data_IF_733472891661
#
_entry.id   IF_733472891661
#
_cell.length_a   1.000
_cell.length_b   1.000
_cell.length_c   1.000
_cell.angle_alpha   90.00
_cell.angle_beta   90.00
_cell.angle_gamma   90.00
#
_symmetry.space_group_name_H-M   'P 1'
#
loop_
_entity.id
_entity.type
_entity.pdbx_description
1 polymer ?
#
# COMPACT_ATOMS: atom_id res chain seq x y z
N UNK A 1 28.18 -78.29 19.55
CA UNK A 1 27.50 -77.69 19.98
C UNK A 1 28.02 -76.06 19.89
N UNK A 2 26.94 -75.33 18.78
CA UNK A 2 27.23 -74.04 18.85
C UNK A 2 26.46 -73.33 20.30
N UNK A 3 26.75 -72.28 21.09
CA UNK A 3 25.76 -71.08 21.57
C UNK A 3 26.52 -69.78 21.33
N UNK A 4 25.81 -68.87 21.02
CA UNK A 4 26.18 -68.05 20.42
C UNK A 4 26.64 -66.29 21.04
N UNK A 5 27.26 -65.61 20.70
CA UNK A 5 27.85 -64.18 20.98
C UNK A 5 26.75 -63.43 21.11
N UNK A 6 26.41 -62.64 22.20
CA UNK A 6 25.59 -61.68 22.47
C UNK A 6 26.21 -60.20 22.34
N UNK A 7 25.42 -59.78 21.25
CA UNK A 7 26.22 -58.59 20.27
C UNK A 7 25.06 -57.44 20.84
N UNK A 8 25.84 -56.84 21.93
CA UNK A 8 25.32 -55.68 22.70
C UNK A 8 25.04 -54.38 22.03
N UNK A 9 23.45 -54.12 22.54
CA UNK A 9 22.51 -53.58 21.08
C UNK A 9 22.48 -52.12 22.19
N UNK A 10 23.84 -51.38 22.81
CA UNK A 10 23.48 -50.39 23.80
C UNK A 10 23.34 -48.72 22.51
N UNK A 11 23.49 -48.66 21.61
CA UNK A 11 23.41 -47.30 20.60
C UNK A 11 22.30 -46.97 20.97
N UNK A 12 20.91 -47.39 20.44
CA UNK A 12 19.72 -47.78 20.50
C UNK A 12 19.05 -47.16 21.74
N UNK A 13 19.21 -47.51 23.01
CA UNK A 13 18.54 -47.12 24.18
C UNK A 13 19.12 -45.81 24.53
N UNK A 14 20.44 -45.40 23.90
CA UNK A 14 20.84 -43.92 24.41
C UNK A 14 19.55 -43.09 23.59
N UNK A 15 19.96 -43.06 22.24
CA UNK A 15 18.99 -42.64 21.14
C UNK A 15 17.49 -42.51 21.20
N UNK A 16 16.74 -43.54 22.28
CA UNK A 16 15.82 -43.06 22.58
C UNK A 16 15.21 -42.06 23.67
N UNK A 17 16.03 -42.27 24.62
CA UNK A 17 16.39 -41.78 25.97
C UNK A 17 16.60 -39.73 25.54
N UNK A 18 17.60 -39.64 24.52
CA UNK A 18 17.59 -38.52 23.97
C UNK A 18 16.59 -37.76 23.64
N UNK A 19 16.16 -38.50 22.71
CA UNK A 19 14.80 -38.11 21.64
C UNK A 19 13.49 -38.03 22.79
N UNK A 20 13.27 -38.59 24.06
CA UNK A 20 12.29 -38.12 24.86
C UNK A 20 12.43 -37.21 26.20
N UNK A 21 13.87 -36.74 26.24
CA UNK A 21 14.33 -35.45 26.89
C UNK A 21 14.14 -34.29 26.16
N UNK A 22 14.03 -34.47 24.35
CA UNK A 22 13.41 -33.25 24.01
C UNK A 22 12.34 -32.98 23.68
N UNK A 23 11.58 -34.02 23.88
CA UNK A 23 9.95 -34.08 23.70
C UNK A 23 9.52 -33.23 24.55
N UNK A 24 9.93 -33.21 25.78
CA UNK A 24 9.64 -32.51 27.03
C UNK A 24 9.93 -31.44 27.20
N UNK A 25 10.63 -30.23 26.11
CA UNK A 25 10.89 -29.23 26.51
C UNK A 25 10.21 -28.18 25.94
N UNK A 26 9.38 -28.84 25.01
CA UNK A 26 8.18 -27.87 24.60
C UNK A 26 7.21 -27.31 25.25
N UNK A 27 6.78 -27.49 26.30
CA UNK A 27 5.20 -27.00 27.02
C UNK A 27 6.49 -25.88 27.46
N UNK A 28 6.53 -24.65 27.13
CA UNK A 28 6.42 -23.19 27.41
C UNK A 28 5.12 -22.82 28.07
N UNK A 29 5.12 -23.33 29.55
CA UNK A 29 3.99 -22.76 30.21
C UNK A 29 3.87 -21.31 30.15
N UNK A 30 2.96 -21.09 29.00
CA UNK A 30 2.43 -19.41 28.79
C UNK A 30 1.93 -19.46 30.16
N UNK A 31 1.88 -18.46 31.02
CA UNK A 31 1.05 -18.32 32.07
C UNK A 31 0.19 -17.30 31.83
N UNK A 32 -1.25 -17.88 31.55
CA UNK A 32 -2.60 -17.53 31.05
C UNK A 32 -2.66 -16.01 31.65
N UNK A 33 -2.19 -15.02 30.58
CA UNK A 33 -2.62 -13.94 31.03
C UNK A 33 -4.01 -13.21 31.04
N UNK A 34 -4.30 -12.69 32.06
CA UNK A 34 -5.90 -12.25 32.55
C UNK A 34 -5.53 -10.71 31.64
N UNK A 35 -6.54 -10.44 30.61
CA UNK A 35 -6.50 -9.49 30.13
C UNK A 35 -7.53 -8.19 31.00
N UNK A 36 -7.90 -7.01 31.27
CA UNK A 36 -8.85 -6.27 31.55
C UNK A 36 -8.91 -5.36 30.95
N UNK A 37 -9.61 -5.12 30.07
CA UNK A 37 -10.10 -4.25 29.16
C UNK A 37 -11.60 -3.47 29.40
N UNK A 38 -12.16 -3.54 30.35
CA UNK A 38 -13.14 -2.54 31.21
C UNK A 38 -12.99 -2.72 32.22
N UNK A 39 -12.77 -1.21 33.00
CA UNK A 39 -12.08 -0.93 34.35
C UNK A 39 -13.62 0.12 35.15
N UNK A 40 -14.58 0.40 33.87
CA UNK A 40 -15.80 1.04 34.56
C UNK A 40 -16.94 0.37 35.68
N UNK A 41 -16.47 -0.83 35.65
CA UNK A 41 -16.97 -2.04 37.11
C UNK A 41 -16.47 -2.16 37.95
N UNK A 42 -17.08 -1.79 38.88
CA UNK A 42 -16.51 -2.52 40.51
C UNK A 42 -16.39 -4.47 40.42
N UNK A 43 -15.35 -4.56 39.80
CA UNK A 43 -14.93 -5.95 39.70
C UNK A 43 -13.91 -6.71 40.82
N UNK A 44 -14.32 -7.25 41.31
CA UNK A 44 -12.89 -8.17 42.69
C UNK A 44 -12.80 -9.39 41.09
N UNK A 45 -11.44 -8.78 40.76
CA UNK A 45 -10.83 -9.93 40.57
C UNK A 45 -9.69 -11.31 41.26
N UNK A 46 -9.88 -12.18 41.94
CA UNK A 46 -9.11 -13.17 42.85
C UNK A 46 -8.16 -13.47 41.84
N UNK A 47 -6.71 -13.19 41.78
CA UNK A 47 -5.41 -12.74 41.38
C UNK A 47 -4.42 -14.03 42.59
N UNK A 48 -3.83 -15.07 41.97
CA UNK A 48 -2.72 -15.81 42.47
C UNK A 48 -1.15 -15.48 42.34
N UNK A 49 -0.28 -15.75 43.42
CA UNK A 49 0.88 -15.66 43.34
C UNK A 49 1.55 -16.26 42.14
N UNK A 50 1.82 -15.32 40.90
CA UNK A 50 2.26 -15.99 39.57
C UNK A 50 1.53 -15.38 38.71
N UNK A 51 0.13 -15.28 39.25
CA UNK A 51 -0.38 -14.86 37.76
C UNK A 51 -0.52 -13.45 37.04
N UNK A 52 0.09 -13.41 36.00
CA UNK A 52 -0.03 -12.25 35.09
C UNK A 52 -1.24 -11.60 34.71
N UNK A 53 -1.42 -9.94 34.97
CA UNK A 53 -2.26 -9.14 35.01
C UNK A 53 -2.06 -8.17 33.57
N UNK A 54 -2.58 -8.08 32.55
CA UNK A 54 -2.87 -7.19 31.75
C UNK A 54 -3.50 -5.93 31.71
N UNK A 55 -3.34 -4.72 32.50
CA UNK A 55 -4.21 -3.78 32.62
C UNK A 55 -4.49 -3.01 31.34
N UNK A 56 -5.43 -2.56 31.17
CA UNK A 56 -5.51 -1.81 29.76
C UNK A 56 -6.10 -0.61 29.64
N UNK A 57 -6.10 0.48 30.97
CA UNK A 57 -6.97 1.04 31.35
C UNK A 57 -6.07 2.43 31.98
N UNK A 58 -6.74 3.37 32.08
CA UNK A 58 -5.95 4.70 32.63
C UNK A 58 -5.68 4.35 34.27
N UNK A 59 -5.92 3.43 34.51
CA UNK A 59 -6.13 3.33 36.65
C UNK A 59 -6.35 2.13 36.75
N UNK A 60 -5.68 1.65 37.75
CA UNK A 60 -6.09 0.17 38.76
C UNK A 60 -5.88 0.43 40.20
N UNK A 61 -7.09 0.10 40.82
CA UNK A 61 -6.38 0.15 42.61
C UNK A 61 -6.15 -1.70 43.06
N UNK A 62 -5.00 -1.63 43.32
CA UNK A 62 -4.54 -3.12 43.89
C UNK A 62 -5.10 -2.64 45.40
N UNK A 63 -6.39 -3.84 45.68
CA UNK A 63 -6.91 -4.16 47.16
C UNK A 63 -6.51 -5.03 47.88
N UNK A 64 -6.07 -4.61 49.15
CA UNK A 64 -6.03 -6.18 49.77
C UNK A 64 -7.50 -6.54 50.24
N UNK A 65 -7.81 -8.32 50.07
CA UNK A 65 -8.83 -8.48 50.24
C UNK A 65 -10.16 -7.74 51.33
N UNK A 66 -9.08 -7.94 52.61
CA UNK A 66 -10.00 -7.24 53.69
C UNK A 66 -10.65 -5.80 53.57
N UNK A 67 -9.81 -4.96 53.24
CA UNK A 67 -9.97 -3.78 52.66
C UNK A 67 -11.53 -3.81 51.77
N UNK A 68 -11.35 -4.22 50.78
CA UNK A 68 -12.13 -4.31 49.39
C UNK A 68 -13.57 -5.00 49.86
N UNK A 69 -13.48 -6.00 51.21
CA UNK A 69 -14.65 -6.43 51.84
C UNK A 69 -15.06 -5.81 52.50
N UNK A 70 -14.45 -4.55 52.96
CA UNK A 70 -15.32 -3.39 53.68
C UNK A 70 -15.73 -2.09 52.81
N UNK A 71 -14.97 -2.15 52.07
CA UNK A 71 -15.43 -1.00 51.02
C UNK A 71 -16.74 -1.63 50.17
N UNK A 72 -16.72 -2.62 49.78
CA UNK A 72 -17.63 -3.59 48.91
C UNK A 72 -19.20 -3.64 50.16
N UNK A 73 -19.00 -3.92 51.26
CA UNK A 73 -20.13 -3.76 52.06
C UNK A 73 -20.54 -2.30 52.70
N UNK A 74 -19.53 -1.42 52.89
CA UNK A 74 -20.10 0.01 52.47
C UNK A 74 -21.06 0.13 51.50
N UNK A 75 -20.62 -0.03 50.52
CA UNK A 75 -21.25 0.29 49.23
C UNK A 75 -22.49 -0.33 49.40
N UNK A 76 -22.67 -1.62 49.19
CA UNK A 76 -24.09 -2.22 49.50
C UNK A 76 -24.86 -1.70 50.21
N UNK A 77 -24.40 -1.50 51.62
CA UNK A 77 -24.98 -0.89 52.82
C UNK A 77 -25.82 0.39 52.51
N UNK A 78 -25.01 1.26 51.88
CA UNK A 78 -25.60 2.33 51.14
C UNK A 78 -26.30 2.80 49.79
N UNK A 79 -26.12 1.80 49.26
CA UNK A 79 -27.13 1.39 47.98
C UNK A 79 -28.61 0.73 49.00
N UNK A 80 -28.61 0.10 50.39
CA UNK A 80 -29.71 -0.31 50.63
C UNK A 80 -30.22 0.33 51.52
N UNK A 81 -29.60 1.53 52.22
CA UNK A 81 -30.39 2.51 53.16
C UNK A 81 -30.79 3.70 52.48
N UNK A 82 -30.38 4.37 51.65
CA UNK A 82 -30.83 5.76 51.20
C UNK A 82 -31.37 5.32 49.60
N UNK A 83 -32.73 5.22 49.43
CA UNK A 83 -33.55 4.81 48.13
C UNK A 83 -33.32 6.00 46.90
N UNK A 84 -33.18 7.45 47.74
CA UNK A 84 -32.14 8.93 46.55
C UNK A 84 -30.94 8.81 46.37
N UNK A 85 -30.23 7.86 47.00
CA UNK A 85 -28.84 7.10 46.97
C UNK A 85 -28.66 6.78 45.62
N UNK A 86 -29.61 5.49 46.01
CA UNK A 86 -29.80 4.53 44.66
C UNK A 86 -30.43 5.23 43.57
N UNK A 87 -30.94 5.74 43.66
CA UNK A 87 -31.39 6.41 42.17
C UNK A 87 -30.37 7.04 41.56
N UNK A 88 -29.53 8.17 42.18
CA UNK A 88 -28.43 8.46 41.65
C UNK A 88 -26.96 8.09 41.67
N UNK A 89 -27.06 6.69 41.91
CA UNK A 89 -25.84 5.90 42.02
C UNK A 89 -26.65 4.63 40.42
N UNK A 90 -27.92 4.50 40.08
CA UNK A 90 -28.26 4.32 39.07
C UNK A 90 -28.36 5.17 37.40
N UNK A 91 -28.41 6.24 37.86
CA UNK A 91 -28.42 7.24 37.26
C UNK A 91 -26.57 7.50 36.51
N UNK A 92 -26.10 7.65 37.94
CA UNK A 92 -24.55 7.82 37.15
C UNK A 92 -24.40 6.43 36.34
N UNK A 93 -24.60 5.53 36.94
CA UNK A 93 -24.05 3.95 36.05
C UNK A 93 -24.82 4.09 34.82
N UNK A 94 -25.55 3.85 34.32
CA UNK A 94 -26.41 4.29 33.11
C UNK A 94 -25.96 5.50 32.02
N UNK A 95 -25.24 6.53 32.57
CA UNK A 95 -25.14 7.64 32.14
C UNK A 95 -23.36 7.21 31.38
N UNK A 96 -22.88 6.54 32.36
CA UNK A 96 -21.19 5.93 32.18
C UNK A 96 -21.79 4.55 31.38
N UNK A 97 -22.55 3.76 30.69
CA UNK A 97 -22.38 2.68 30.12
C UNK A 97 -22.70 3.89 28.73
N UNK A 98 -23.72 4.64 29.19
CA UNK A 98 -24.13 5.42 27.48
C UNK A 98 -22.89 6.07 27.12
N UNK A 99 -21.80 6.49 27.89
CA UNK A 99 -20.44 7.40 27.17
C UNK A 99 -19.90 6.25 27.13
N UNK A 100 -20.05 4.80 27.54
CA UNK A 100 -18.86 3.76 27.00
C UNK A 100 -19.43 3.66 25.40
N UNK A 101 -20.67 3.57 25.26
CA UNK A 101 -21.17 3.09 23.82
C UNK A 101 -20.88 3.95 22.84
N UNK A 102 -20.94 5.38 23.20
CA UNK A 102 -20.60 6.28 22.12
C UNK A 102 -19.27 6.58 21.87
N UNK A 103 -18.11 6.11 23.13
CA UNK A 103 -17.21 6.24 23.02
C UNK A 103 -16.74 4.82 22.00
N UNK A 104 -17.22 3.75 22.13
CA UNK A 104 -16.98 2.92 20.99
C UNK A 104 -17.46 2.49 19.78
N UNK A 105 -18.68 3.91 19.83
CA UNK A 105 -19.16 4.54 18.11
C UNK A 105 -18.23 4.89 17.59
N UNK A 106 -17.98 5.90 18.42
CA UNK A 106 -17.23 7.25 17.92
C UNK A 106 -16.03 6.43 17.42
N UNK A 107 -14.96 5.59 18.25
CA UNK A 107 -13.90 5.01 17.75
C UNK A 107 -13.93 4.25 16.38
N UNK A 108 -15.03 3.51 16.31
CA UNK A 108 -15.44 2.81 15.06
C UNK A 108 -15.76 3.42 14.15
N UNK A 109 -16.32 4.73 13.87
CA UNK A 109 -16.62 5.38 13.04
C UNK A 109 -15.32 6.53 12.81
N UNK A 110 -14.28 7.10 13.51
CA UNK A 110 -12.75 7.35 13.51
C UNK A 110 -12.45 6.53 12.65
N UNK A 111 -12.19 5.06 13.08
CA UNK A 111 -11.38 4.13 12.48
C UNK A 111 -11.97 3.75 10.85
N UNK A 112 -13.54 3.60 10.72
CA UNK A 112 -14.26 3.82 8.98
C UNK A 112 -13.47 4.75 8.32
N UNK A 113 -13.48 6.39 9.09
CA UNK A 113 -12.83 7.57 7.95
C UNK A 113 -11.96 7.32 7.92
N UNK A 114 -10.61 7.17 8.60
CA UNK A 114 -9.23 6.41 8.40
C UNK A 114 -9.00 5.62 7.37
N UNK A 115 -9.90 4.67 7.29
CA UNK A 115 -9.57 3.80 6.24
C UNK A 115 -10.10 4.08 4.74
N UNK A 116 -11.21 4.80 5.03
CA UNK A 116 -11.77 5.69 3.51
C UNK A 116 -10.54 6.53 3.08
N UNK A 117 -9.91 7.65 3.86
CA UNK A 117 -8.88 8.92 3.55
C UNK A 117 -7.82 7.97 3.18
N UNK A 118 -7.18 6.65 3.81
CA UNK A 118 -6.04 6.03 3.63
C UNK A 118 -6.48 5.64 2.34
N UNK A 119 -7.57 5.01 2.15
CA UNK A 119 -8.22 4.27 0.45
C UNK A 119 -7.98 5.54 -0.71
N UNK A 120 -8.83 6.67 -0.11
CA UNK A 120 -8.59 8.05 -0.99
C UNK A 120 -7.26 8.56 -1.33
N UNK A 121 -6.47 8.47 -0.21
CA UNK A 121 -4.90 8.68 -0.99
C UNK A 121 -4.33 8.08 -1.50
N UNK A 122 -4.18 6.69 -1.55
CA UNK A 122 -3.63 5.70 -2.34
C UNK A 122 -3.91 5.97 -3.20
N UNK A 123 -5.49 6.08 -3.99
CA UNK A 123 -6.21 6.20 -4.97
C UNK A 123 -5.67 7.39 -5.73
N UNK A 124 -5.68 8.36 -5.15
CA UNK A 124 -5.00 9.95 -5.81
C UNK A 124 -3.42 9.62 -6.18
N UNK A 125 -2.81 8.82 -5.23
CA UNK A 125 -1.35 9.30 -5.57
C UNK A 125 -1.21 8.27 -6.91
N UNK A 126 -1.81 6.80 -7.11
CA UNK A 126 -1.84 5.94 -8.21
C UNK A 126 -2.90 6.82 -9.62
N UNK A 127 -3.89 7.84 -8.90
CA UNK A 127 -4.39 8.14 -10.25
C UNK A 127 -2.95 9.63 -10.84
N UNK A 128 -2.44 9.98 -9.92
CA UNK A 128 -1.18 11.12 -10.15
C UNK A 128 0.12 10.60 -10.80
N UNK A 129 0.32 9.26 -10.27
CA UNK A 129 1.51 8.77 -11.20
C UNK A 129 0.91 7.95 -12.26
N UNK A 130 -0.14 7.45 -12.60
CA UNK A 130 -0.45 7.24 -14.11
C UNK A 130 -0.76 8.55 -15.33
N UNK A 131 -0.97 9.74 -14.85
CA UNK A 131 -1.53 10.93 -15.14
C UNK A 131 0.22 11.57 -15.77
N UNK A 132 0.96 11.69 -14.54
CA UNK A 132 2.81 11.67 -14.43
C UNK A 132 2.96 10.68 -16.01
N UNK A 133 3.03 9.29 -16.08
CA UNK A 133 3.67 8.48 -17.09
C UNK A 133 2.82 8.68 -18.10
N UNK A 134 1.68 9.35 -18.45
CA UNK A 134 0.61 9.61 -19.75
C UNK A 134 1.14 10.63 -20.50
N UNK A 135 1.54 11.74 -19.55
CA UNK A 135 2.31 13.43 -19.51
C UNK A 135 3.39 12.96 -20.31
N UNK A 136 4.41 11.63 -19.39
CA UNK A 136 5.67 11.75 -19.94
C UNK A 136 5.76 11.03 -20.99
N UNK A 137 4.41 10.18 -21.57
CA UNK A 137 4.63 9.89 -23.02
C UNK A 137 4.13 10.39 -24.07
N UNK A 138 3.02 11.19 -23.99
CA UNK A 138 2.77 12.26 -24.95
C UNK A 138 3.91 13.17 -24.56
N UNK A 139 4.54 13.85 -24.31
CA UNK A 139 5.64 14.33 -24.49
C UNK A 139 6.93 14.01 -25.21
N UNK A 140 7.01 12.49 -25.37
CA UNK A 140 7.85 11.42 -26.34
C UNK A 140 7.28 11.43 -27.76
N UNK A 141 5.66 11.41 -27.56
CA UNK A 141 5.02 11.91 -28.70
C UNK A 141 5.37 12.90 -29.64
N UNK A 142 4.92 14.07 -28.69
CA UNK A 142 5.62 15.48 -29.25
C UNK A 142 6.07 15.45 -29.95
N UNK A 143 7.83 14.77 -29.14
CA UNK A 143 8.77 14.84 -29.72
C UNK A 143 9.51 13.88 -30.99
N UNK A 144 8.95 12.94 -31.35
CA UNK A 144 8.74 12.18 -32.30
C UNK A 144 7.85 12.77 -33.10
N UNK A 145 6.75 13.44 -33.32
CA UNK A 145 6.14 14.22 -34.57
C UNK A 145 6.78 15.53 -34.99
N UNK A 146 7.61 15.94 -33.45
CA UNK A 146 8.68 17.17 -34.01
C UNK A 146 9.95 17.03 -35.37
N UNK A 147 10.45 15.80 -34.51
CA UNK A 147 11.55 14.70 -35.74
C UNK A 147 10.66 14.96 -37.11
N UNK A 148 9.88 14.07 -37.07
CA UNK A 148 8.75 13.78 -38.46
C UNK A 148 8.84 15.26 -38.99
N UNK A 149 8.46 16.09 -38.40
CA UNK A 149 7.92 17.50 -39.31
C UNK A 149 9.17 18.21 -39.64
N UNK A 150 10.37 18.09 -38.93
CA UNK A 150 11.74 18.49 -38.84
C UNK A 150 11.99 17.32 -40.32
N UNK A 151 12.47 16.54 -40.49
CA UNK A 151 12.12 15.17 -41.80
C UNK A 151 11.83 16.02 -42.78
N UNK A 152 10.23 15.88 -42.57
CA UNK A 152 9.46 16.07 -43.51
C UNK A 152 9.63 17.09 -44.58
N UNK A 153 9.83 18.86 -43.43
CA UNK A 153 10.32 19.80 -44.45
C UNK A 153 11.80 19.65 -44.61
N UNK A 154 12.49 18.94 -44.36
CA UNK A 154 14.04 18.71 -45.11
C UNK A 154 13.85 18.29 -46.29
N UNK A 155 12.75 16.92 -46.64
CA UNK A 155 12.69 16.54 -47.62
C UNK A 155 11.86 17.57 -48.06
N UNK A 156 10.94 18.07 -48.39
CA UNK A 156 10.41 19.17 -49.00
C UNK A 156 11.21 20.17 -49.39
N UNK A 157 12.49 20.61 -48.75
CA UNK A 157 13.35 21.02 -48.89
C UNK A 157 13.99 20.76 -50.52
N UNK A 158 14.42 19.42 -49.78
CA UNK A 158 15.35 18.93 -51.03
C UNK A 158 14.69 18.73 -52.29
N UNK A 159 13.07 17.98 -52.38
CA UNK A 159 12.07 18.22 -53.62
C UNK A 159 12.12 19.45 -54.15
N UNK A 160 12.30 20.85 -53.68
CA UNK A 160 11.84 22.17 -54.11
C UNK A 160 13.48 22.44 -54.91
N UNK A 161 14.26 22.30 -54.06
CA UNK A 161 15.82 21.91 -54.98
C UNK A 161 16.01 21.00 -56.30
N UNK A 162 15.35 19.99 -55.94
CA UNK A 162 15.68 18.71 -57.47
C UNK A 162 14.36 19.84 -58.51
N UNK A 163 13.49 20.10 -58.14
CA UNK A 163 11.84 20.74 -59.55
C UNK A 163 12.70 22.02 -59.63
N UNK A 164 13.41 22.66 -58.83
CA UNK A 164 14.31 24.05 -59.66
C UNK A 164 15.17 23.65 -60.23
N UNK A 165 16.14 22.09 -60.21
CA UNK A 165 17.94 22.02 -60.49
C UNK A 165 17.04 21.30 -62.03
N UNK A 166 16.10 20.66 -62.05
CA UNK A 166 15.44 20.06 -62.96
C UNK A 166 14.81 20.74 -64.20
N UNK A 167 14.19 22.32 -63.80
CA UNK A 167 13.53 23.57 -64.25
C UNK A 167 14.65 24.15 -65.35
N UNK A 168 15.66 24.27 -64.51
CA UNK A 168 16.87 24.49 -64.87
C UNK A 168 17.64 23.81 -66.36
N UNK A 169 17.30 22.78 -66.22
CA UNK A 169 18.24 21.88 -66.97
C UNK A 169 17.16 22.02 -68.50
N UNK A 170 15.80 21.56 -68.25
CA UNK A 170 14.84 21.71 -68.64
C UNK A 170 15.04 23.15 -69.70
N UNK A 171 15.35 24.32 -69.12
CA UNK A 171 15.50 25.43 -69.99
C UNK A 171 16.75 25.48 -70.67
N UNK A 172 18.32 24.75 -69.98
CA UNK A 172 18.90 25.06 -70.76
C UNK A 172 19.38 24.20 -72.24
N UNK A 173 18.40 22.83 -71.82
CA UNK A 173 18.15 22.15 -73.00
C UNK A 173 17.34 22.23 -74.00
N UNK A 174 15.99 23.15 -73.93
CA UNK A 174 15.27 23.94 -74.88
C UNK A 174 16.20 25.26 -75.19
N UNK A 175 16.84 25.71 -74.86
CA UNK A 175 18.31 26.78 -75.08
C UNK A 175 18.80 25.99 -76.22
N UNK A 176 19.76 24.71 -76.19
CA UNK A 176 20.67 24.41 -76.66
C UNK A 176 19.75 23.68 -78.11
N UNK A 177 18.59 23.12 -78.03
CA UNK A 177 17.94 22.90 -78.85
C UNK A 177 16.99 24.34 -80.07
N UNK A 178 17.21 24.99 -79.66
CA UNK A 178 16.71 26.27 -79.71
C UNK A 178 17.47 26.93 -80.82
N UNK A 179 18.91 26.76 -80.61
CA UNK A 179 19.81 27.37 -81.03
C UNK A 179 20.43 26.47 -81.73
N UNK A 180 20.44 25.51 -81.83
CA UNK A 180 20.29 24.55 -83.08
C UNK A 180 19.67 24.58 -84.10
N UNK A 181 18.22 24.32 -84.04
CA UNK A 181 16.85 24.93 -84.70
C UNK A 181 17.50 25.84 -85.31
N UNK A 182 18.39 26.88 -85.11
CA UNK A 182 18.38 28.96 -85.13
C UNK A 182 19.66 28.59 -86.45
N UNK A 183 20.61 27.50 -86.50
CA UNK A 183 21.48 27.43 -87.15
C UNK A 183 21.22 26.84 -88.54
N UNK A 184 20.67 25.61 -87.99
CA UNK A 184 20.07 25.07 -89.17
C UNK A 184 19.23 25.67 -90.27
N UNK A 185 18.22 26.44 -89.71
CA UNK A 185 17.21 27.34 -90.39
C UNK A 185 17.96 28.58 -90.99
N UNK A 186 18.88 29.16 -90.01
CA UNK A 186 19.64 30.12 -91.16
C UNK A 186 20.56 29.89 -92.18
N UNK A 187 21.21 28.05 -92.36
CA UNK A 187 21.73 27.56 -93.67
C UNK A 187 20.70 27.43 -94.91
N UNK A 188 19.52 26.95 -94.69
CA UNK A 188 18.46 26.80 -95.45
C UNK A 188 17.91 28.30 -96.05
N UNK A 189 17.91 28.67 -94.96
CA UNK A 189 17.15 30.34 -95.16
C UNK A 189 18.07 31.15 -96.77
N UNK A 190 19.73 30.72 -96.41
CA UNK A 190 20.36 31.29 -97.07
C UNK A 190 20.48 30.68 -98.41
N UNK A 191 19.98 29.39 -98.66
CA UNK A 191 20.09 28.61 -100.09
C UNK A 191 18.58 28.76 -100.74
N UNK A 192 17.37 29.06 -100.25
CA UNK A 192 16.30 29.61 -100.48
C UNK A 192 16.39 30.83 -101.04
N UNK A 193 16.93 31.85 -100.69
CA UNK A 193 17.07 33.20 -100.58
C UNK A 193 18.03 33.61 -102.01
N UNK A 194 18.77 32.69 -102.14
CA UNK A 194 19.44 33.02 -103.70
C UNK A 194 19.31 32.51 -104.53
#
# INVERSE_FOLDING_TARGET
>A
MRKPKALFKGGTMIRVLLLSMIACSSGAFAQPQMILDRCTDIRSLLVTSGDQILIRCDTAYVLNAVTFRLYDQAYRDLRKKASSLTNLINTYDEIISLQEIRLREQEASYSELRASFDALSGASALAFEQASRRLEGAVGEMDSLDRSLAETNRLLAETQDIIETERRGLSMEKLLWGTAGLAVGMILGVVIAR
#
